data_IF_873310903936
#
_entry.id   IF_873310903936
#
_cell.length_a   1.000
_cell.length_b   1.000
_cell.length_c   1.000
_cell.angle_alpha   90.00
_cell.angle_beta   90.00
_cell.angle_gamma   90.00
#
_symmetry.space_group_name_H-M   'P 1'
#
loop_
_entity.id
_entity.type
_entity.pdbx_description
1 polymer ?
#
# COMPACT_ATOMS: atom_id res chain seq x y z
N UNK A 1 22.96 -84.16 16.79
CA UNK A 1 23.43 -83.22 16.48
C UNK A 1 22.85 -81.93 15.96
N UNK A 2 22.29 -81.12 16.31
CA UNK A 2 21.02 -80.45 15.56
C UNK A 2 21.66 -78.97 15.73
N UNK A 3 22.03 -78.33 14.38
CA UNK A 3 22.85 -76.94 14.22
C UNK A 3 21.71 -75.76 13.83
N UNK A 4 21.19 -74.86 15.25
CA UNK A 4 20.02 -74.02 14.67
C UNK A 4 20.89 -72.74 14.32
N UNK A 5 20.11 -72.31 13.28
CA UNK A 5 20.43 -71.32 12.55
C UNK A 5 19.56 -70.13 13.56
N UNK A 6 20.48 -69.13 13.64
CA UNK A 6 19.25 -67.93 14.21
C UNK A 6 19.43 -66.85 13.11
N UNK A 7 18.65 -66.31 12.85
CA UNK A 7 18.09 -65.14 11.72
C UNK A 7 18.09 -63.78 12.23
N UNK A 8 19.32 -63.18 11.95
CA UNK A 8 19.14 -62.09 12.57
C UNK A 8 18.23 -60.91 11.62
N UNK A 9 17.57 -59.77 12.28
CA UNK A 9 16.44 -59.70 11.68
C UNK A 9 17.08 -57.98 11.73
N UNK A 10 17.18 -57.74 10.81
CA UNK A 10 17.82 -55.85 10.62
C UNK A 10 16.97 -55.48 10.41
N UNK A 11 16.73 -54.78 11.16
CA UNK A 11 14.91 -53.38 10.96
C UNK A 11 15.47 -51.63 10.66
N UNK A 12 15.16 -51.74 9.58
CA UNK A 12 15.40 -50.61 8.67
C UNK A 12 14.77 -49.69 9.29
N UNK A 13 15.41 -48.74 9.86
CA UNK A 13 14.81 -47.66 10.13
C UNK A 13 14.67 -46.17 9.44
N UNK A 14 13.51 -46.42 8.91
CA UNK A 14 13.11 -45.01 7.69
C UNK A 14 13.07 -43.72 8.54
N UNK A 15 14.15 -43.32 8.07
CA UNK A 15 13.85 -41.24 8.66
C UNK A 15 13.26 -40.73 7.86
N UNK A 16 11.83 -40.54 7.78
CA UNK A 16 11.28 -39.41 7.16
C UNK A 16 11.60 -37.86 7.24
N UNK A 17 12.76 -37.92 6.61
CA UNK A 17 12.75 -36.16 6.59
C UNK A 17 11.72 -35.10 6.17
N UNK A 18 11.08 -34.67 7.25
CA UNK A 18 9.83 -34.16 7.23
C UNK A 18 10.81 -32.83 6.23
N UNK A 19 10.22 -32.11 4.72
CA UNK A 19 10.61 -30.73 4.44
C UNK A 19 9.71 -30.13 5.24
N UNK A 20 10.11 -29.06 6.37
CA UNK A 20 9.61 -28.13 6.30
C UNK A 20 9.53 -26.79 5.20
N UNK A 21 8.45 -26.80 4.87
CA UNK A 21 7.90 -25.98 3.73
C UNK A 21 8.00 -25.16 4.56
N UNK A 22 8.72 -23.55 4.21
CA UNK A 22 9.01 -22.61 4.43
C UNK A 22 7.75 -21.28 3.54
N UNK A 23 6.89 -21.67 4.46
CA UNK A 23 6.19 -20.69 3.30
C UNK A 23 6.88 -19.48 4.02
N UNK A 24 7.41 -19.00 3.14
CA UNK A 24 7.50 -17.37 2.65
C UNK A 24 6.85 -16.40 2.40
N UNK A 25 6.15 -15.24 3.27
CA UNK A 25 5.24 -14.45 2.95
C UNK A 25 5.77 -13.80 1.82
N UNK A 26 4.86 -14.40 0.82
CA UNK A 26 4.75 -14.13 -0.12
C UNK A 26 4.60 -12.21 -0.42
N UNK A 27 5.74 -11.55 -1.03
CA UNK A 27 5.00 -9.91 -0.96
C UNK A 27 4.61 -9.67 -1.92
N UNK A 28 3.07 -9.23 -1.52
CA UNK A 28 2.48 -8.82 -2.47
C UNK A 28 2.97 -7.92 -3.95
N UNK A 29 2.41 -7.99 -4.56
CA UNK A 29 2.87 -7.87 -6.53
C UNK A 29 1.95 -6.99 -7.28
N UNK A 30 2.51 -5.41 -7.64
CA UNK A 30 1.52 -4.87 -8.40
C UNK A 30 0.85 -6.00 -9.87
N UNK A 31 1.55 -6.75 -10.42
CA UNK A 31 1.69 -7.50 -11.58
C UNK A 31 0.53 -8.88 -11.80
N UNK A 32 0.16 -8.65 -10.18
CA UNK A 32 -0.79 -10.19 -9.70
C UNK A 32 -2.08 -9.65 -9.92
N UNK A 33 -2.26 -8.12 -10.15
CA UNK A 33 -3.35 -7.48 -10.52
C UNK A 33 -4.13 -7.29 -12.05
N UNK A 34 -2.59 -7.37 -12.84
CA UNK A 34 -2.88 -7.22 -14.14
C UNK A 34 -4.54 -7.70 -15.05
N UNK A 35 -5.04 -8.50 -14.62
CA UNK A 35 -6.11 -9.55 -14.78
C UNK A 35 -7.42 -8.81 -14.12
N UNK A 36 -7.21 -7.90 -13.31
CA UNK A 36 -8.24 -7.61 -12.09
C UNK A 36 -9.18 -5.91 -12.47
N UNK A 37 -10.80 -6.35 -12.25
CA UNK A 37 -11.41 -5.18 -12.98
C UNK A 37 -12.21 -4.86 -11.55
N UNK A 38 -12.85 -3.89 -11.83
CA UNK A 38 -12.38 -2.60 -13.18
C UNK A 38 -11.34 -2.18 -13.44
N UNK A 39 -10.88 -1.84 -14.14
CA UNK A 39 -9.31 -1.36 -14.60
C UNK A 39 -9.09 0.17 -14.38
N UNK A 40 -8.66 0.53 -13.51
CA UNK A 40 -8.06 1.77 -12.60
C UNK A 40 -7.64 2.66 -14.09
N UNK A 41 -7.64 3.62 -13.99
CA UNK A 41 -7.30 4.89 -14.72
C UNK A 41 -7.23 6.15 -13.65
N UNK A 42 -5.99 5.83 -12.87
CA UNK A 42 -5.51 6.63 -11.78
C UNK A 42 -6.19 8.41 -11.91
N UNK A 43 -5.96 8.85 -13.25
CA UNK A 43 -6.33 10.36 -14.01
C UNK A 43 -7.64 10.35 -14.17
N UNK A 44 -8.21 9.85 -14.53
CA UNK A 44 -9.76 9.34 -14.82
C UNK A 44 -10.32 9.12 -13.26
N UNK A 45 -10.10 8.62 -12.22
CA UNK A 45 -10.51 8.52 -10.93
C UNK A 45 -10.27 9.58 -10.64
N UNK A 46 -9.49 10.23 -10.27
CA UNK A 46 -9.18 11.45 -9.53
C UNK A 46 -8.69 12.59 -10.48
N UNK A 47 -10.38 12.85 -10.93
CA UNK A 47 -10.14 14.00 -11.80
C UNK A 47 -11.39 14.40 -10.85
N UNK A 48 -11.97 16.02 -10.39
CA UNK A 48 -13.01 16.32 -9.89
C UNK A 48 -12.93 16.01 -8.56
N UNK A 49 -13.87 16.43 -7.76
CA UNK A 49 -14.08 16.40 -6.35
C UNK A 49 -14.07 14.87 -5.60
N UNK A 50 -13.49 15.09 -4.95
CA UNK A 50 -13.79 13.73 -3.56
C UNK A 50 -14.03 13.86 -2.34
N UNK A 51 -14.63 12.57 -1.85
CA UNK A 51 -14.15 12.49 -0.22
C UNK A 51 -13.82 11.95 0.11
N UNK A 52 -12.52 11.76 1.04
CA UNK A 52 -12.35 10.56 1.68
C UNK A 52 -12.32 9.98 3.36
N UNK A 53 -12.50 9.22 3.64
CA UNK A 53 -12.24 8.92 5.12
C UNK A 53 -11.76 8.00 5.76
N UNK A 54 -10.82 8.33 6.60
CA UNK A 54 -9.74 7.10 7.12
C UNK A 54 -9.17 7.18 8.78
N UNK A 55 -8.61 6.09 8.57
CA UNK A 55 -7.93 5.53 10.14
C UNK A 55 -6.84 5.44 10.33
N UNK A 56 -6.41 5.84 11.14
CA UNK A 56 -4.77 5.27 11.60
C UNK A 56 -4.56 4.39 12.87
N UNK A 57 -4.27 3.41 12.45
CA UNK A 57 -3.93 2.06 13.51
C UNK A 57 -2.54 2.34 14.00
N UNK A 58 -2.52 1.99 15.19
CA UNK A 58 -1.17 1.30 15.73
C UNK A 58 -0.44 0.04 14.92
N UNK A 59 0.77 -0.46 15.39
CA UNK A 59 0.84 -1.54 15.30
C UNK A 59 -0.21 -3.32 15.85
N UNK A 60 -0.72 -2.70 16.99
CA UNK A 60 -1.47 -3.31 17.86
C UNK A 60 -3.05 -3.61 16.91
N UNK A 61 -3.51 -2.81 15.71
CA UNK A 61 -4.86 -2.54 15.16
C UNK A 61 -5.20 -1.91 16.12
N UNK A 62 -5.46 -1.38 17.17
CA UNK A 62 -5.67 -0.14 17.26
C UNK A 62 -6.11 1.19 17.27
N UNK A 63 -6.80 1.53 16.48
CA UNK A 63 -7.44 2.96 15.86
C UNK A 63 -7.23 3.93 16.84
N UNK A 64 -5.71 4.82 16.26
CA UNK A 64 -5.47 5.62 17.35
C UNK A 64 -5.72 7.19 16.85
N UNK A 65 -5.86 7.21 15.52
CA UNK A 65 -6.65 8.49 14.43
C UNK A 65 -7.72 8.43 13.85
N UNK A 66 -9.01 9.25 13.45
CA UNK A 66 -9.81 9.26 12.48
C UNK A 66 -9.36 10.76 11.46
N UNK A 67 -9.52 10.33 10.41
CA UNK A 67 -9.73 11.84 9.74
C UNK A 67 -10.86 11.64 8.26
N UNK A 68 -11.19 12.76 8.00
CA UNK A 68 -11.61 13.16 6.93
C UNK A 68 -11.04 13.93 5.72
N UNK A 69 -11.26 13.84 4.46
CA UNK A 69 -10.61 14.60 3.52
C UNK A 69 -11.45 15.12 2.28
N UNK A 70 -11.37 16.11 2.13
CA UNK A 70 -11.85 16.85 0.46
C UNK A 70 -10.95 16.93 0.27
N UNK A 71 -10.81 16.09 -1.32
CA UNK A 71 -10.25 16.48 -2.09
C UNK A 71 -10.23 16.91 -3.28
N UNK A 72 -9.72 17.76 -4.20
CA UNK A 72 -10.17 18.69 -5.19
C UNK A 72 -8.88 18.49 -6.21
N UNK A 73 -9.34 17.67 -7.45
CA UNK A 73 -8.10 16.69 -8.01
C UNK A 73 -8.28 17.18 -9.70
N UNK A 74 -7.30 17.65 -10.28
CA UNK A 74 -6.61 18.14 -11.50
C UNK A 74 -6.54 17.67 -12.11
N UNK A 75 -5.68 16.97 -13.33
CA UNK A 75 -4.98 16.54 -14.84
C UNK A 75 -4.60 17.29 -15.89
N UNK A 76 -3.50 17.62 -16.43
CA UNK A 76 -3.31 18.28 -17.90
C UNK A 76 -2.02 17.70 -18.36
N UNK A 77 -1.89 17.68 -19.59
CA UNK A 77 -1.12 17.62 -20.40
C UNK A 77 -1.98 16.22 -21.49
N UNK A 78 -0.55 15.92 -22.08
CA UNK A 78 -0.95 15.13 -23.04
C UNK A 78 -1.03 13.80 -22.96
N UNK A 79 -1.50 12.63 -23.29
CA UNK A 79 -0.95 11.45 -23.31
C UNK A 79 0.22 10.93 -23.29
N UNK A 80 0.61 10.16 -21.99
CA UNK A 80 2.09 9.89 -21.67
C UNK A 80 2.88 11.44 -21.00
N UNK A 81 2.27 12.70 -20.85
CA UNK A 81 3.31 13.69 -20.23
C UNK A 81 2.32 14.23 -18.84
N UNK A 82 0.75 13.24 -18.96
CA UNK A 82 0.04 13.97 -18.10
C UNK A 82 0.79 14.55 -16.40
N UNK A 83 0.48 15.58 -15.75
CA UNK A 83 0.86 15.75 -14.83
C UNK A 83 -0.88 15.98 -13.67
N UNK A 84 -0.95 15.78 -12.81
CA UNK A 84 -1.92 16.00 -11.89
C UNK A 84 -1.91 16.42 -10.04
N UNK A 85 -2.73 17.38 -10.36
CA UNK A 85 -2.42 17.84 -8.90
C UNK A 85 -3.82 17.52 -7.89
N UNK A 86 -3.64 16.67 -7.03
CA UNK A 86 -4.50 16.25 -5.63
C UNK A 86 -4.53 17.87 -4.52
N UNK A 87 -5.28 17.81 -4.23
CA UNK A 87 -5.11 18.83 -3.29
C UNK A 87 -6.64 18.88 -2.18
N UNK A 88 -5.78 18.08 -0.97
CA UNK A 88 -6.13 17.43 -0.20
C UNK A 88 -6.56 18.85 1.33
N UNK A 89 -7.63 18.86 1.91
CA UNK A 89 -7.80 19.20 2.96
C UNK A 89 -8.12 18.45 4.00
N UNK A 90 -6.98 17.74 4.69
CA UNK A 90 -7.81 16.63 6.06
C UNK A 90 -8.16 17.62 6.90
N UNK A 91 -9.49 16.77 7.82
CA UNK A 91 -9.71 17.07 9.20
C UNK A 91 -9.75 16.09 10.15
N UNK A 92 -8.98 15.98 11.18
CA UNK A 92 -8.61 15.03 12.41
C UNK A 92 -9.82 14.92 13.13
N UNK A 93 -9.88 14.33 13.67
CA UNK A 93 -10.70 13.60 15.09
C UNK A 93 -10.53 14.15 15.83
N UNK A 94 -9.46 15.21 16.55
CA UNK A 94 -8.79 16.18 17.29
C UNK A 94 -8.99 17.62 16.51
N UNK A 95 -10.07 17.72 15.79
CA UNK A 95 -10.22 19.14 15.47
C UNK A 95 -9.04 19.70 14.67
N UNK A 96 -7.86 18.83 14.24
CA UNK A 96 -6.39 19.16 13.65
C UNK A 96 -7.50 19.29 12.50
N UNK A 97 -6.20 20.63 11.58
CA UNK A 97 -6.53 20.12 10.36
C UNK A 97 -4.90 20.52 9.54
N UNK A 98 -5.17 19.91 8.22
CA UNK A 98 -3.92 20.08 8.07
C UNK A 98 -3.90 20.10 5.84
N UNK A 99 -3.27 20.29 5.04
CA UNK A 99 -3.33 20.50 3.88
C UNK A 99 -1.74 20.01 2.85
N UNK A 100 -2.25 19.14 2.10
CA UNK A 100 -1.44 18.60 1.62
C UNK A 100 -1.62 18.42 -0.04
N UNK A 101 -0.89 19.02 -1.26
CA UNK A 101 -1.07 18.89 -1.98
C UNK A 101 -0.05 17.91 -2.93
N UNK A 102 -0.38 16.66 -3.63
CA UNK A 102 0.41 16.39 -4.16
C UNK A 102 0.41 17.15 -6.01
N UNK A 103 1.78 16.97 -6.32
CA UNK A 103 1.87 17.03 -7.74
C UNK A 103 2.44 15.46 -8.01
N UNK A 104 1.49 14.85 -9.33
CA UNK A 104 1.86 13.88 -10.03
C UNK A 104 2.59 14.08 -11.83
N UNK A 105 3.29 13.33 -12.06
CA UNK A 105 3.64 13.04 -13.25
C UNK A 105 3.40 11.50 -14.00
N UNK A 106 2.57 11.53 -14.90
CA UNK A 106 2.46 10.23 -15.35
C UNK A 106 3.53 9.84 -16.61
N UNK A 107 4.25 8.85 -16.84
CA UNK A 107 5.01 8.29 -17.86
C UNK A 107 4.69 7.65 -18.98
N UNK A 108 4.93 7.64 -19.97
CA UNK A 108 4.30 6.63 -20.94
C UNK A 108 4.06 5.43 -20.85
N UNK A 109 5.15 4.44 -20.04
CA UNK A 109 5.30 3.29 -19.59
C UNK A 109 4.02 3.02 -18.13
N UNK A 110 3.40 4.16 -17.86
CA UNK A 110 2.06 3.84 -16.93
C UNK A 110 2.84 3.92 -15.57
N UNK A 111 3.99 4.49 -15.73
CA UNK A 111 4.48 4.82 -14.20
C UNK A 111 4.05 6.14 -13.96
N UNK A 112 4.16 6.19 -12.07
CA UNK A 112 3.74 7.81 -11.92
C UNK A 112 4.95 8.04 -10.82
N UNK A 113 4.99 9.25 -11.20
CA UNK A 113 6.35 9.97 -9.94
C UNK A 113 5.50 11.44 -9.18
N UNK A 114 5.47 11.49 -7.93
CA UNK A 114 4.34 12.35 -7.06
C UNK A 114 5.45 12.74 -6.29
N UNK A 115 4.84 14.21 -5.70
CA UNK A 115 6.42 14.61 -4.97
C UNK A 115 4.94 15.85 -4.30
N UNK A 116 5.26 16.11 -2.38
CA UNK A 116 4.71 16.60 -1.74
C UNK A 116 5.39 17.79 -0.69
N UNK A 117 4.98 18.44 -0.25
CA UNK A 117 5.91 19.13 0.56
C UNK A 117 6.46 18.56 1.75
N UNK A 118 5.78 17.59 2.33
CA UNK A 118 5.74 16.63 3.63
C UNK A 118 6.80 15.43 3.12
N UNK A 119 6.75 15.15 2.00
CA UNK A 119 7.64 13.97 0.86
C UNK A 119 8.90 13.97 0.85
N UNK A 120 9.56 13.18 1.68
CA UNK A 120 11.08 12.86 1.08
C UNK A 120 11.34 12.67 -0.29
N UNK A 121 12.24 13.48 -1.13
CA UNK A 121 12.67 12.90 -2.46
C UNK A 121 10.95 13.00 -3.48
N UNK A 122 10.69 11.82 -3.83
CA UNK A 122 9.95 11.42 -4.83
C UNK A 122 8.94 10.51 -4.24
N UNK A 123 7.98 10.01 -4.67
CA UNK A 123 6.81 9.18 -4.42
C UNK A 123 6.96 8.17 -5.65
N UNK A 124 7.11 7.05 -6.09
CA UNK A 124 7.04 6.34 -7.17
C UNK A 124 6.11 4.59 -7.30
N UNK A 125 4.90 4.81 -8.21
CA UNK A 125 4.45 4.55 -8.44
C UNK A 125 3.84 3.60 -9.83
N UNK A 126 2.85 2.20 -9.57
CA UNK A 126 2.44 1.91 -11.01
C UNK A 126 0.97 1.43 -10.79
N UNK A 127 0.33 1.39 -11.78
CA UNK A 127 -1.49 1.11 -11.93
C UNK A 127 -1.17 -0.49 -12.93
N UNK A 128 -2.05 -1.29 -12.57
CA UNK A 128 -2.11 -2.64 -12.77
C UNK A 128 -3.59 -3.58 -12.43
N UNK A 129 -4.00 -3.15 -13.36
CA UNK A 129 -5.73 -3.82 -13.60
C UNK A 129 -6.50 -2.78 -12.57
N UNK A 130 -7.28 -3.81 -11.35
CA UNK A 130 -7.97 -2.28 -10.52
C UNK A 130 -7.30 -1.73 -9.11
N UNK A 131 -5.52 -2.43 -9.70
CA UNK A 131 -4.88 -1.81 -8.42
C UNK A 131 -3.70 -0.32 -9.03
N UNK A 132 -3.45 0.55 -7.46
CA UNK A 132 -2.26 1.35 -7.80
C UNK A 132 -1.25 1.08 -6.25
N UNK A 133 0.06 1.13 -6.60
CA UNK A 133 0.79 0.79 -5.82
C UNK A 133 1.83 1.68 -5.80
N UNK A 134 2.15 2.52 -4.76
CA UNK A 134 3.39 3.56 -4.50
C UNK A 134 4.09 3.29 -3.32
N UNK A 135 5.30 3.80 -3.54
CA UNK A 135 5.84 3.59 -2.07
C UNK A 135 6.65 5.76 -2.08
N UNK A 136 6.62 5.79 -0.54
CA UNK A 136 7.49 7.17 -0.41
C UNK A 136 7.82 7.42 0.92
N UNK A 137 8.67 8.06 1.50
CA UNK A 137 8.85 8.66 2.75
C UNK A 137 8.30 9.97 3.22
N UNK A 138 7.54 9.97 3.96
CA UNK A 138 6.88 11.27 4.67
C UNK A 138 7.97 11.38 5.85
N UNK A 139 8.13 13.01 6.04
CA UNK A 139 8.23 13.78 7.49
C UNK A 139 7.45 13.79 7.74
N UNK A 140 6.85 13.44 9.60
CA UNK A 140 6.04 13.20 9.85
C UNK A 140 6.03 13.73 11.30
N UNK A 141 5.50 15.01 11.39
CA UNK A 141 5.40 15.85 13.12
C UNK A 141 4.85 14.80 13.84
N UNK A 142 5.69 14.38 14.85
CA UNK A 142 4.94 13.99 16.18
C UNK A 142 5.81 14.56 17.77
N UNK A 143 4.66 15.20 17.98
CA UNK A 143 5.00 16.27 18.88
C UNK A 143 6.30 16.80 18.56
N UNK A 144 7.57 17.28 19.33
CA UNK A 144 8.47 18.53 19.03
C UNK A 144 9.44 17.76 18.14
N UNK A 145 9.19 16.72 17.24
CA UNK A 145 9.88 15.98 16.84
C UNK A 145 9.53 15.49 15.20
N UNK A 146 10.13 15.21 14.00
CA UNK A 146 9.89 15.18 12.94
C UNK A 146 10.80 13.82 12.62
N UNK A 147 10.00 12.34 11.53
CA UNK A 147 10.39 11.63 11.91
C UNK A 147 9.98 11.17 10.42
N UNK A 148 11.49 10.56 9.94
CA UNK A 148 11.13 9.93 8.62
C UNK A 148 9.94 8.61 8.75
N UNK A 149 9.10 8.54 8.03
CA UNK A 149 8.42 6.81 8.10
C UNK A 149 8.05 6.91 6.24
N UNK A 150 8.02 5.54 6.05
CA UNK A 150 8.05 4.90 4.92
C UNK A 150 6.62 4.67 4.92
N UNK A 151 6.29 4.41 3.82
CA UNK A 151 5.04 3.92 3.22
C UNK A 151 5.00 3.14 2.02
N UNK A 152 4.28 1.93 2.30
CA UNK A 152 3.77 1.39 1.23
C UNK A 152 2.43 1.21 1.12
N UNK A 153 1.86 2.16 -0.10
CA UNK A 153 0.58 2.49 -0.28
C UNK A 153 -0.12 1.78 -1.32
N UNK A 154 -1.27 1.21 -1.09
CA UNK A 154 -1.85 0.18 -2.33
C UNK A 154 -3.23 0.48 -2.53
N UNK A 155 -3.86 0.98 -3.31
CA UNK A 155 -5.17 1.40 -3.75
C UNK A 155 -6.15 0.21 -4.41
N UNK A 156 -7.42 -0.04 -4.46
CA UNK A 156 -8.13 -0.81 -4.71
C UNK A 156 -9.22 -0.18 -5.34
N UNK A 157 -9.46 -0.06 -6.90
CA UNK A 157 -10.44 0.11 -7.69
C UNK A 157 -11.80 -0.63 -7.54
N UNK A 158 -13.19 -0.45 -6.46
CA UNK A 158 -13.69 -1.33 -6.27
C UNK A 158 -15.08 -0.94 -7.15
N UNK A 159 -15.65 0.29 -7.70
CA UNK A 159 -16.30 0.59 -8.43
C UNK A 159 -15.80 2.24 -9.34
N UNK A 160 -16.15 2.83 -10.31
CA UNK A 160 -16.15 4.20 -10.97
C UNK A 160 -16.01 4.92 -10.18
N UNK A 161 -16.80 4.84 -8.63
CA UNK A 161 -16.88 5.89 -7.43
C UNK A 161 -16.40 5.41 -6.31
N UNK A 162 -16.05 4.26 -6.03
CA UNK A 162 -15.61 3.88 -4.81
C UNK A 162 -13.69 3.43 -4.80
N UNK A 163 -12.72 3.28 -4.08
CA UNK A 163 -11.98 3.08 -3.86
C UNK A 163 -11.09 2.87 -2.45
N UNK A 164 -10.54 1.58 -2.50
CA UNK A 164 -10.25 1.31 -0.83
C UNK A 164 -8.43 1.28 -1.13
N UNK A 165 -8.23 1.96 -0.41
CA UNK A 165 -6.54 2.38 0.25
C UNK A 165 -6.49 1.82 1.62
N UNK A 166 -4.97 1.10 1.31
CA UNK A 166 -4.06 0.56 2.73
C UNK A 166 -2.62 0.69 2.40
N UNK A 167 -1.54 1.61 3.34
CA UNK A 167 -1.28 2.00 3.50
C UNK A 167 -0.56 1.36 4.77
N UNK A 168 0.67 0.22 4.67
CA UNK A 168 2.05 0.58 5.85
C UNK A 168 2.96 1.33 5.94
N UNK A 169 2.75 1.62 7.46
CA UNK A 169 3.46 2.71 7.54
C UNK A 169 4.87 1.60 8.29
N UNK A 170 6.44 2.36 8.28
CA UNK A 170 7.40 1.37 8.94
C UNK A 170 8.65 2.21 8.64
N UNK A 171 9.69 1.98 10.01
CA UNK A 171 10.78 2.81 10.31
C UNK A 171 11.42 1.73 10.33
N UNK A 172 12.80 1.93 9.52
CA UNK A 172 13.86 1.18 9.80
C UNK A 172 13.27 -0.56 9.65
N UNK A 173 12.73 -0.54 8.70
CA UNK A 173 11.94 -1.91 8.45
C UNK A 173 11.06 -2.54 9.60
N UNK A 174 10.47 -1.95 10.85
CA UNK A 174 9.79 -2.19 11.53
C UNK A 174 8.20 -1.92 11.56
N UNK A 175 6.88 -2.77 11.17
CA UNK A 175 5.77 -1.96 10.84
C UNK A 175 5.57 -1.10 12.37
N UNK A 176 5.12 0.39 12.36
CA UNK A 176 4.87 1.06 12.84
C UNK A 176 3.10 1.31 13.18
N UNK A 177 2.47 0.81 12.25
CA UNK A 177 1.40 1.10 11.81
C UNK A 177 0.71 0.88 10.57
N UNK A 178 -0.78 1.43 10.40
CA UNK A 178 -1.32 1.20 9.19
C UNK A 178 -2.82 2.73 8.94
N UNK A 179 -2.66 2.83 7.66
CA UNK A 179 -3.51 3.99 7.20
C UNK A 179 -4.67 2.83 6.33
N UNK A 180 -5.74 2.93 7.03
CA UNK A 180 -7.14 2.80 5.95
C UNK A 180 -7.36 3.39 5.54
N UNK A 181 -8.07 4.06 4.22
CA UNK A 181 -9.00 4.76 4.01
C UNK A 181 -9.97 4.91 2.68
N UNK A 182 -11.18 5.04 2.66
CA UNK A 182 -11.80 4.83 1.83
C UNK A 182 -12.46 6.38 0.66
N UNK A 183 -11.15 6.46 -0.74
CA UNK A 183 -12.16 7.80 -1.51
C UNK A 183 -13.80 7.21 -1.92
N UNK A 184 -14.30 8.61 -2.53
CA UNK A 184 -15.54 8.12 -2.46
C UNK A 184 -15.45 9.69 -3.80
N UNK A 185 -15.81 9.02 -5.05
CA UNK A 185 -15.99 10.56 -5.84
C UNK A 185 -17.37 11.04 -6.16
N UNK A 186 -17.31 12.33 -5.72
CA UNK A 186 -19.14 12.83 -6.22
C UNK A 186 -19.03 13.10 -6.99
#
# INVERSE_FOLDING_TARGET
>A
MKRRLLLSSISTSAIALGALQLTGCATQNIADYAAEKPVLDLRQYFNGTLDAYGVFTDRSGKVVKRFTVLMLCSWTGTPGEETGVLDEDFTYSDGTKQKRVWKLQRSVDGSYVGRADDVVGIANGQERGNAFQWGYTLNLPVDDKVYEVQFDDWMYLMTDKVMLNKATMSKFGIKLGEVTLSFTKR
#
